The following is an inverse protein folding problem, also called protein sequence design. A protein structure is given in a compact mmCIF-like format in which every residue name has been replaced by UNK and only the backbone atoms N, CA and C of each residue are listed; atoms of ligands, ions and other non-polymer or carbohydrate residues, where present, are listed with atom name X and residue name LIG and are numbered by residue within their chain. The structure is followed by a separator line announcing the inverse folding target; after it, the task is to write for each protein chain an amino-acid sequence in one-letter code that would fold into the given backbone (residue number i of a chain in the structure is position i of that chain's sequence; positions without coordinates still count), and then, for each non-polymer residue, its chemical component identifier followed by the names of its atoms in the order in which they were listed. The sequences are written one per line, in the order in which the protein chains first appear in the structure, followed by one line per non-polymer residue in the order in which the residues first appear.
data_IF_014534051444
#
_entry.id   IF_014534051444
#
_cell.length_a   1.000
_cell.length_b   1.000
_cell.length_c   1.000
_cell.angle_alpha   90.00
_cell.angle_beta   90.00
_cell.angle_gamma   90.00
#
_symmetry.space_group_name_H-M   'P 1'
#
loop_
_entity.id
_entity.type
_entity.pdbx_description
1 polymer ?
#
# COMPACT_ATOMS: atom_id res chain seq x y z
N UNK A 1 18.91 -15.80 0.59
CA UNK A 1 20.08 -16.49 1.70
C UNK A 1 20.95 -15.41 0.95
N UNK A 2 21.43 -14.24 1.77
CA UNK A 2 22.54 -13.72 1.08
C UNK A 2 23.73 -14.18 1.05
N UNK A 3 24.42 -13.93 -0.39
CA UNK A 3 25.63 -15.07 -1.12
C UNK A 3 25.25 -16.67 -0.96
N UNK A 4 23.98 -17.19 -1.01
CA UNK A 4 23.42 -18.60 -1.42
C UNK A 4 22.65 -18.69 -1.97
N UNK A 5 22.73 -19.50 -3.17
CA UNK A 5 21.77 -19.80 -4.41
C UNK A 5 20.51 -20.45 -3.64
N UNK A 6 19.54 -21.14 -4.09
CA UNK A 6 18.48 -21.62 -3.49
C UNK A 6 17.75 -21.94 -4.93
N UNK A 7 17.37 -23.45 -4.49
CA UNK A 7 16.54 -24.11 -5.49
C UNK A 7 15.48 -24.36 -4.96
N UNK A 8 14.42 -23.84 -5.50
CA UNK A 8 13.07 -24.17 -5.02
C UNK A 8 12.59 -25.39 -5.93
N UNK A 9 11.82 -26.59 -4.82
CA UNK A 9 11.42 -27.94 -5.50
C UNK A 9 10.29 -28.40 -5.01
N UNK A 10 10.04 -27.54 -4.22
CA UNK A 10 8.47 -27.78 -3.73
C UNK A 10 7.44 -26.27 -3.33
N UNK A 11 6.58 -26.33 -3.23
CA UNK A 11 5.81 -24.80 -3.38
C UNK A 11 4.06 -25.60 -2.43
N UNK A 12 3.93 -24.77 -1.30
CA UNK A 12 2.51 -25.49 -0.45
C UNK A 12 2.43 -26.89 -0.95
N UNK A 13 3.41 -27.70 -0.61
CA UNK A 13 3.37 -29.23 -0.64
C UNK A 13 3.20 -29.90 -1.56
N UNK A 14 3.47 -28.96 -2.88
CA UNK A 14 3.60 -29.57 -4.48
C UNK A 14 5.21 -29.46 -5.20
N UNK A 15 5.53 -30.61 -5.37
CA UNK A 15 6.63 -30.64 -6.28
C UNK A 15 6.37 -29.76 -7.22
N UNK A 16 7.62 -29.18 -7.59
CA UNK A 16 7.62 -28.23 -8.93
C UNK A 16 8.70 -28.62 -9.56
N UNK A 17 8.82 -28.07 -11.17
CA UNK A 17 9.95 -27.86 -11.79
C UNK A 17 11.00 -27.27 -10.77
N UNK A 18 12.30 -27.73 -10.52
CA UNK A 18 13.59 -26.52 -10.04
C UNK A 18 13.45 -25.44 -10.48
N UNK A 19 13.70 -24.65 -9.67
CA UNK A 19 13.56 -23.03 -10.06
C UNK A 19 15.05 -22.12 -8.73
N UNK A 20 16.24 -21.97 -9.62
CA UNK A 20 17.20 -21.47 -8.79
C UNK A 20 16.80 -19.91 -8.56
N UNK A 21 17.46 -19.49 -7.47
CA UNK A 21 17.26 -18.37 -6.98
C UNK A 21 17.65 -17.67 -5.89
N UNK A 22 17.76 -16.04 -6.32
CA UNK A 22 18.75 -15.45 -4.70
C UNK A 22 17.92 -15.29 -3.77
N UNK A 23 16.44 -15.12 -3.85
CA UNK A 23 15.64 -14.50 -3.14
C UNK A 23 13.96 -14.79 -3.68
N UNK A 24 13.22 -14.80 -3.03
CA UNK A 24 11.88 -14.80 -2.72
C UNK A 24 10.83 -14.30 -1.96
N UNK A 25 9.33 -13.88 -2.51
CA UNK A 25 8.46 -13.51 -1.63
C UNK A 25 7.84 -14.76 -1.54
N UNK A 26 7.44 -14.57 -0.10
CA UNK A 26 6.25 -15.80 0.46
C UNK A 26 5.62 -14.63 1.44
N UNK A 27 4.14 -15.07 1.01
CA UNK A 27 2.57 -14.70 1.64
C UNK A 27 2.62 -16.11 3.10
N UNK A 28 1.72 -15.49 3.67
CA UNK A 28 1.05 -15.95 5.05
C UNK A 28 0.38 -17.07 4.16
N UNK A 29 0.85 -18.28 5.41
CA UNK A 29 0.48 -19.27 5.27
C UNK A 29 1.24 -19.94 3.92
N UNK A 30 1.85 -19.52 2.51
CA UNK A 30 2.53 -20.24 1.73
C UNK A 30 4.18 -20.83 3.10
N UNK A 31 4.10 -21.99 2.34
CA UNK A 31 5.54 -23.34 2.78
C UNK A 31 6.36 -23.24 0.88
N UNK A 32 7.61 -23.43 1.08
CA UNK A 32 8.23 -23.51 0.69
C UNK A 32 9.19 -24.62 0.86
N UNK A 33 10.00 -25.41 -0.55
CA UNK A 33 11.15 -26.48 0.43
C UNK A 33 12.10 -26.01 -0.68
N UNK A 34 13.03 -25.28 -0.17
CA UNK A 34 14.76 -25.20 -0.59
C UNK A 34 15.88 -26.10 -0.55
N UNK A 35 16.57 -26.33 -1.56
CA UNK A 35 17.35 -27.00 -1.69
C UNK A 35 18.94 -25.77 -1.68
N UNK A 36 19.81 -26.18 -0.56
CA UNK A 36 20.84 -25.19 -0.49
C UNK A 36 22.53 -25.73 -0.61
N UNK A 37 23.20 -25.64 -1.02
CA UNK A 37 24.57 -25.92 -1.25
C UNK A 37 25.78 -24.91 -0.34
N UNK A 38 25.34 -25.18 1.02
CA UNK A 38 26.12 -23.85 1.72
C UNK A 38 28.26 -24.71 1.71
N UNK A 39 28.75 -23.56 1.01
CA UNK A 39 30.33 -23.69 1.17
C UNK A 39 31.28 -23.07 2.09
N UNK A 40 30.69 -22.24 3.15
CA UNK A 40 31.26 -21.48 3.88
C UNK A 40 30.67 -22.31 5.49
N UNK A 41 31.10 -21.67 6.74
CA UNK A 41 30.68 -22.41 8.06
C UNK A 41 28.86 -21.78 8.66
N UNK A 42 28.86 -20.64 7.96
CA UNK A 42 27.57 -20.09 9.01
C UNK A 42 27.11 -18.92 7.62
N UNK A 43 26.13 -18.84 7.04
CA UNK A 43 25.01 -18.02 6.41
C UNK A 43 23.96 -17.32 7.19
N UNK A 44 23.26 -16.70 7.03
CA UNK A 44 22.41 -15.88 7.73
C UNK A 44 20.79 -16.03 6.59
N UNK A 45 19.97 -17.03 7.52
CA UNK A 45 18.53 -16.58 6.53
C UNK A 45 18.16 -15.56 7.23
N UNK A 46 17.96 -14.84 6.11
CA UNK A 46 16.84 -13.52 6.34
C UNK A 46 15.67 -13.31 5.89
N UNK A 47 14.76 -12.49 6.68
CA UNK A 47 13.44 -12.74 5.89
C UNK A 47 12.94 -11.08 6.70
N UNK A 48 12.54 -10.23 5.44
CA UNK A 48 12.42 -8.72 5.72
C UNK A 48 10.96 -8.60 5.49
N UNK A 49 10.00 -7.88 6.52
CA UNK A 49 8.86 -7.45 5.92
C UNK A 49 8.79 -6.89 4.64
N UNK A 50 7.49 -6.97 3.82
CA UNK A 50 7.70 -6.24 2.62
C UNK A 50 7.41 -4.68 2.78
N UNK A 51 7.16 -3.99 3.90
CA UNK A 51 6.88 -2.72 4.41
C UNK A 51 8.65 -2.53 4.44
N UNK A 52 9.44 -3.27 4.81
CA UNK A 52 10.58 -2.91 5.49
C UNK A 52 11.40 -2.41 6.36
N UNK A 53 9.74 -2.68 7.78
CA UNK A 53 9.71 -2.24 8.93
C UNK A 53 10.51 -3.02 10.16
N UNK A 54 10.58 -4.58 9.56
CA UNK A 54 11.24 -5.78 10.63
C UNK A 54 11.84 -6.74 9.85
N UNK A 55 12.27 -7.06 10.24
CA UNK A 55 13.38 -8.62 9.78
C UNK A 55 12.73 -9.99 11.14
N UNK A 56 12.90 -11.05 10.42
CA UNK A 56 13.19 -12.13 11.13
C UNK A 56 14.31 -12.69 10.78
N UNK A 57 15.52 -13.37 11.34
CA UNK A 57 16.77 -13.98 10.60
C UNK A 57 16.98 -15.36 11.78
N UNK A 58 17.09 -16.62 10.74
CA UNK A 58 17.78 -17.46 11.49
C UNK A 58 19.59 -17.70 10.85
N UNK A 59 20.02 -18.89 11.51
CA UNK A 59 21.25 -19.03 11.18
C UNK A 59 21.34 -20.39 10.59
N UNK A 60 21.81 -20.83 9.58
CA UNK A 60 22.23 -21.98 9.04
C UNK A 60 24.06 -21.96 9.35
N UNK A 61 24.16 -23.05 10.37
CA UNK A 61 25.81 -23.05 10.10
C UNK A 61 26.04 -24.74 10.69
N UNK A 62 27.14 -24.85 10.48
CA UNK A 62 28.08 -25.87 10.47
C UNK A 62 28.24 -26.82 11.82
N UNK A 63 28.22 -25.73 13.06
CA UNK A 63 28.49 -25.84 14.14
C UNK A 63 27.54 -24.98 15.20
N UNK A 64 26.90 -25.46 16.73
CA UNK A 64 26.39 -23.96 17.13
C UNK A 64 27.41 -23.17 18.09
N UNK A 65 27.03 -22.05 18.27
CA UNK A 65 27.31 -21.01 18.24
C UNK A 65 27.97 -19.84 17.48
N UNK A 66 28.20 -20.62 16.08
CA UNK A 66 28.12 -19.55 14.49
C UNK A 66 27.41 -18.65 13.87
N UNK A 67 27.77 -17.00 13.63
CA UNK A 67 26.87 -16.56 13.52
C UNK A 67 27.37 -15.79 11.96
N UNK A 68 26.61 -15.65 10.87
CA UNK A 68 26.85 -14.67 10.01
C UNK A 68 26.39 -13.21 10.31
N UNK A 69 26.82 -12.19 9.23
CA UNK A 69 26.81 -11.34 9.72
C UNK A 69 24.85 -10.84 8.88
N UNK A 70 24.32 -9.92 10.28
CA UNK A 70 22.88 -9.48 9.48
C UNK A 70 22.81 -8.69 8.28
N UNK A 71 22.26 -9.16 7.02
CA UNK A 71 22.35 -7.68 6.47
C UNK A 71 21.32 -6.75 6.84
N UNK A 72 21.86 -5.52 6.59
CA UNK A 72 21.34 -3.91 6.39
C UNK A 72 20.12 -3.90 6.22
N UNK A 73 18.85 -3.47 6.67
CA UNK A 73 17.63 -3.32 6.32
C UNK A 73 17.36 -2.74 5.29
N UNK A 74 16.46 -3.19 3.78
CA UNK A 74 16.39 -2.11 2.72
C UNK A 74 15.50 -0.72 2.76
N UNK A 75 15.99 0.16 2.39
CA UNK A 75 14.89 1.37 2.70
C UNK A 75 13.31 0.96 2.36
N UNK A 76 12.71 1.78 3.37
CA UNK A 76 10.94 1.86 3.04
C UNK A 76 10.78 2.70 1.80
N UNK A 77 9.83 1.85 1.00
CA UNK A 77 9.22 2.90 -0.06
C UNK A 77 8.57 3.84 0.45
N UNK A 78 8.81 4.89 -0.32
CA UNK A 78 7.65 6.44 0.49
C UNK A 78 7.10 6.07 -1.21
N UNK A 79 5.72 6.32 -0.49
CA UNK A 79 4.85 6.40 -1.95
C UNK A 79 5.32 8.39 -2.42
N UNK A 80 5.43 8.55 -3.94
CA UNK A 80 5.35 10.14 -3.90
C UNK A 80 4.00 10.09 -4.58
N UNK A 81 3.84 11.05 -4.98
CA UNK A 81 2.57 12.03 -5.82
C UNK A 81 2.65 11.70 -7.59
N UNK A 82 3.29 11.21 -7.75
CA UNK A 82 3.69 10.37 -8.94
C UNK A 82 3.50 9.37 -9.02
N UNK A 83 3.91 8.29 -8.11
CA UNK A 83 3.05 7.22 -7.92
C UNK A 83 2.00 6.38 -7.60
N UNK A 84 1.09 7.64 -7.03
CA UNK A 84 -0.28 8.30 -6.87
C UNK A 84 -1.16 8.29 -8.01
N UNK A 85 -0.53 8.83 -8.97
CA UNK A 85 -0.93 9.34 -10.56
C UNK A 85 -1.19 10.80 -10.81
N UNK A 86 -0.62 11.38 -9.48
CA UNK A 86 -1.19 13.04 -9.44
C UNK A 86 -0.46 14.16 -9.37
N UNK A 87 1.11 13.07 -10.16
CA UNK A 87 2.07 13.73 -10.94
C UNK A 87 2.01 14.84 -12.44
N UNK A 88 1.17 14.59 -12.85
CA UNK A 88 0.43 15.41 -14.59
C UNK A 88 -0.39 16.74 -13.70
N UNK A 89 -0.52 16.58 -12.87
CA UNK A 89 -2.18 17.55 -12.18
C UNK A 89 -1.23 19.21 -11.87
N UNK A 90 0.53 18.63 -12.25
CA UNK A 90 0.77 20.62 -11.58
C UNK A 90 0.71 21.42 -13.55
N UNK A 91 0.52 20.51 -14.59
CA UNK A 91 0.82 21.31 -15.99
C UNK A 91 -0.11 21.90 -16.89
N UNK A 92 -1.85 21.41 -16.13
CA UNK A 92 -2.96 21.58 -16.58
C UNK A 92 -3.82 22.39 -16.12
N UNK A 93 -3.33 22.96 -14.55
CA UNK A 93 -3.83 23.96 -14.05
C UNK A 93 -2.90 25.43 -14.23
N UNK A 94 -1.97 25.19 -15.36
CA UNK A 94 -1.02 26.90 -15.95
C UNK A 94 -1.87 27.55 -16.81
N UNK A 95 -3.36 27.25 -17.66
CA UNK A 95 -3.70 27.81 -18.43
C UNK A 95 -5.44 28.33 -17.56
N UNK A 96 -5.77 28.10 -16.89
CA UNK A 96 -6.69 28.74 -16.67
C UNK A 96 -6.78 30.18 -15.68
N UNK A 97 -6.65 31.01 -16.83
CA UNK A 97 -6.83 32.43 -17.06
C UNK A 97 -8.09 32.77 -16.58
N UNK A 98 -8.27 33.03 -14.66
CA UNK A 98 -9.49 33.19 -13.84
C UNK A 98 -9.60 34.56 -14.18
N UNK A 99 -8.91 35.99 -14.95
CA UNK A 99 -9.56 37.04 -15.40
C UNK A 99 -10.80 36.76 -16.60
N UNK A 100 -11.01 36.07 -17.07
CA UNK A 100 -12.46 36.08 -17.62
C UNK A 100 -13.71 35.31 -17.28
N UNK A 101 -13.40 35.65 -16.08
CA UNK A 101 -14.40 35.56 -15.25
C UNK A 101 -15.62 37.37 -14.43
N UNK A 102 -15.24 37.93 -15.97
CA UNK A 102 -15.89 39.13 -15.75
C UNK A 102 -16.98 39.15 -16.20
N UNK A 103 -17.57 39.22 -15.18
CA UNK A 103 -18.97 39.60 -15.87
C UNK A 103 -20.33 38.06 -16.02
N UNK A 104 -20.94 37.74 -14.59
CA UNK A 104 -22.40 36.92 -14.72
C UNK A 104 -23.04 37.83 -13.44
N UNK A 105 -23.50 39.07 -13.66
CA UNK A 105 -24.09 39.59 -13.30
C UNK A 105 -25.70 38.96 -13.67
N UNK A 106 -25.65 37.93 -13.04
CA UNK A 106 -27.52 37.02 -12.84
C UNK A 106 -28.34 37.53 -11.61
N UNK A 107 -28.39 39.16 -11.54
CA UNK A 107 -29.93 40.26 -11.12
C UNK A 107 -30.88 39.83 -11.94
N UNK A 108 -31.40 38.56 -11.60
CA UNK A 108 -33.57 38.28 -11.93
C UNK A 108 -33.02 37.31 -13.32
N UNK A 109 -34.14 36.33 -12.80
CA UNK A 109 -34.52 36.04 -13.42
C UNK A 109 -35.53 34.60 -12.32
N UNK A 110 -36.13 34.84 -11.28
CA UNK A 110 -37.02 34.04 -10.99
C UNK A 110 -38.15 33.70 -11.64
N UNK A 111 -38.08 32.41 -12.35
CA UNK A 111 -39.25 31.82 -13.01
C UNK A 111 -39.42 30.57 -12.17
N UNK A 112 -40.87 30.79 -11.19
CA UNK A 112 -41.34 29.78 -11.14
C UNK A 112 -41.71 28.80 -11.83
N UNK A 113 -41.35 27.63 -11.68
CA UNK A 113 -41.89 26.07 -11.87
C UNK A 113 -42.95 25.59 -10.87
N UNK A 114 -44.17 26.11 -11.11
CA UNK A 114 -45.06 25.57 -10.34
C UNK A 114 -45.32 23.86 -10.85
N UNK A 115 -45.93 23.07 -10.60
CA UNK A 115 -46.56 21.96 -9.95
C UNK A 115 -47.08 20.98 -11.24
N UNK A 116 -46.37 20.16 -10.78
CA UNK A 116 -46.76 18.68 -11.56
C UNK A 116 -46.89 17.30 -10.45
N UNK A 117 -47.60 17.40 -9.98
CA UNK A 117 -47.73 15.91 -9.26
C UNK A 117 -46.79 14.70 -10.18
N UNK A 118 -46.58 14.16 -9.20
CA UNK A 118 -46.38 11.85 -8.77
C UNK A 118 -45.91 12.03 -7.75
N UNK A 119 -46.83 10.99 -7.00
CA UNK A 119 -46.80 10.51 -5.84
C UNK A 119 -45.33 9.73 -5.56
N UNK A 120 -44.28 9.31 -4.57
CA UNK A 120 -43.80 8.50 -4.56
C UNK A 120 -43.52 8.18 -2.78
N UNK A 121 -44.02 7.34 -2.12
CA UNK A 121 -44.33 6.44 -0.88
C UNK A 121 -42.57 6.75 0.20
N UNK A 122 -42.96 6.95 0.68
CA UNK A 122 -41.74 6.43 1.82
C UNK A 122 -40.55 7.23 2.09
N UNK A 123 -40.26 7.72 3.21
CA UNK A 123 -39.88 8.12 4.53
C UNK A 123 -39.82 8.45 5.63
N UNK A 124 -40.06 8.78 6.77
CA UNK A 124 -40.28 10.07 7.76
C UNK A 124 -38.80 10.20 7.90
N UNK A 125 -38.00 11.26 7.27
CA UNK A 125 -36.57 11.66 7.82
C UNK A 125 -37.34 12.75 8.38
N UNK A 126 -37.24 13.20 9.67
CA UNK A 126 -37.28 14.08 10.85
C UNK A 126 -36.15 14.82 10.85
N UNK A 127 -36.36 16.16 10.63
CA UNK A 127 -34.96 17.36 10.90
C UNK A 127 -34.00 17.34 12.32
N UNK A 128 -32.97 16.52 11.87
CA UNK A 128 -31.88 16.05 12.54
C UNK A 128 -31.61 17.77 13.33
N UNK A 129 -31.86 18.50 14.56
CA UNK A 129 -31.43 19.63 14.95
C UNK A 129 -30.33 19.46 15.61
N UNK A 130 -28.87 20.17 14.72
CA UNK A 130 -27.80 20.04 15.41
C UNK A 130 -26.93 21.04 16.40
N UNK A 131 -27.96 21.51 17.19
CA UNK A 131 -27.79 22.36 17.48
C UNK A 131 -26.97 22.26 19.36
N UNK A 132 -26.20 21.30 18.87
CA UNK A 132 -25.98 20.52 20.58
C UNK A 132 -24.77 19.69 20.77
N UNK A 133 -23.84 20.02 19.42
CA UNK A 133 -22.39 19.80 19.16
C UNK A 133 -21.42 20.94 20.72
N UNK A 134 -21.66 20.79 21.45
CA UNK A 134 -20.89 21.62 22.51
C UNK A 134 -19.55 21.10 22.32
N UNK A 135 -18.06 21.70 22.01
CA UNK A 135 -16.61 21.45 22.94
C UNK A 135 -15.85 19.93 22.41
N UNK A 136 -15.66 20.63 20.80
CA UNK A 136 -14.43 20.18 21.12
C UNK A 136 -12.99 21.31 20.91
N UNK A 137 -12.50 21.42 21.77
CA UNK A 137 -11.48 21.88 22.30
C UNK A 137 -9.95 20.98 21.67
N UNK A 138 -9.15 21.57 20.86
CA UNK A 138 -8.13 20.71 20.57
C UNK A 138 -7.07 22.25 20.88
N UNK A 139 -6.50 21.75 22.09
CA UNK A 139 -5.03 21.84 22.09
C UNK A 139 -3.99 20.60 21.94
#
# INVERSE_FOLDING_TARGET
IPGLKMTVVAADGQYVNPVTVDEFRIAVAETYDVIVEPQGEAYTIFAQSMDRTGYARGTLATREGLSAAVPPLDPRPLLTMEDMGMGGMGHDMAGMDHSQMGGMDNSGEMMSMDGADLPDSGTSSAPMDHSSMAGMDHS
#
